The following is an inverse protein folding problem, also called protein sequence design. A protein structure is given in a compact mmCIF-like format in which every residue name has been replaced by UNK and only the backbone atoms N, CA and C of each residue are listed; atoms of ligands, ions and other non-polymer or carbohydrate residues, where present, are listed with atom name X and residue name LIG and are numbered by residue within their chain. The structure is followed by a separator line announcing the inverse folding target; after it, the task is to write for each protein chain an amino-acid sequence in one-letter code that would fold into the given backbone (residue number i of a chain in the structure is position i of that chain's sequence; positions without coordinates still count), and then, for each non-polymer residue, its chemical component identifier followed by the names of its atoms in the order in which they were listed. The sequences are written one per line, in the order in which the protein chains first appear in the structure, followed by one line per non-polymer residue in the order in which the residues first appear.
data_IF_573747247346
#
_entry.id   IF_573747247346
#
_cell.length_a   1.000
_cell.length_b   1.000
_cell.length_c   1.000
_cell.angle_alpha   90.00
_cell.angle_beta   90.00
_cell.angle_gamma   90.00
#
_symmetry.space_group_name_H-M   'P 1'
#
loop_
_entity.id
_entity.type
_entity.pdbx_description
1 polymer ?
#
# COMPACT_ATOMS: atom_id res chain seq x y z
N UNK A 1 -5.55 -13.47 -16.11
CA UNK A 1 -6.06 -11.97 -15.09
C UNK A 1 -7.24 -11.82 -15.71
N UNK A 2 -8.44 -11.98 -14.69
CA UNK A 2 -10.02 -11.08 -15.67
C UNK A 2 -9.57 -9.68 -14.99
N UNK A 3 -10.12 -8.77 -15.91
CA UNK A 3 -10.62 -7.17 -15.38
C UNK A 3 -11.75 -7.19 -15.42
N UNK A 4 -12.00 -7.00 -13.89
CA UNK A 4 -12.56 -6.62 -13.14
C UNK A 4 -12.83 -5.06 -12.45
N UNK A 5 -13.26 -4.50 -12.98
CA UNK A 5 -13.38 -3.26 -12.87
C UNK A 5 -14.56 -3.18 -11.05
N UNK A 6 -13.82 -3.03 -10.13
CA UNK A 6 -14.91 -3.18 -8.60
C UNK A 6 -15.39 -1.35 -8.38
N UNK A 7 -16.43 -0.83 -8.40
CA UNK A 7 -16.97 0.56 -8.12
C UNK A 7 -16.80 0.64 -6.62
N UNK A 8 -16.63 -0.14 -5.90
CA UNK A 8 -16.51 -0.16 -4.33
C UNK A 8 -15.04 0.25 -4.02
N UNK A 9 -14.24 -0.46 -4.10
CA UNK A 9 -12.85 -0.39 -4.19
C UNK A 9 -12.22 1.03 -4.39
N UNK A 10 -12.95 1.47 -5.63
CA UNK A 10 -12.49 2.79 -6.39
C UNK A 10 -12.81 3.98 -5.43
N UNK A 11 -14.19 3.93 -5.00
CA UNK A 11 -14.83 4.50 -4.13
C UNK A 11 -13.51 4.62 -2.73
N UNK A 12 -13.28 3.70 -2.68
CA UNK A 12 -12.36 3.37 -1.04
C UNK A 12 -10.75 4.01 -1.58
N UNK A 13 -10.42 3.83 -2.85
CA UNK A 13 -9.05 4.40 -3.16
C UNK A 13 -9.18 5.80 -3.70
N UNK A 14 -10.29 6.38 -3.79
CA UNK A 14 -10.36 7.94 -3.99
C UNK A 14 -10.85 8.54 -2.17
N UNK A 15 -11.41 7.85 -1.26
CA UNK A 15 -11.24 8.00 0.14
C UNK A 15 -9.86 8.22 0.56
N UNK A 16 -8.86 7.00 0.67
CA UNK A 16 -7.67 7.19 0.91
C UNK A 16 -7.02 8.00 0.21
N UNK A 17 -6.99 8.39 -0.30
CA UNK A 17 -6.38 9.52 -1.15
C UNK A 17 -6.31 10.87 -0.92
N UNK A 18 -7.81 11.01 -1.02
CA UNK A 18 -8.54 12.20 -0.70
C UNK A 18 -7.91 12.33 1.39
N UNK A 19 -7.84 11.28 2.19
CA UNK A 19 -7.42 11.26 3.54
C UNK A 19 -5.63 11.67 3.77
N UNK A 20 -4.91 11.14 2.53
CA UNK A 20 -3.70 10.86 2.40
C UNK A 20 -3.27 12.74 2.28
N UNK A 21 -4.30 13.19 0.79
CA UNK A 21 -4.06 14.58 0.92
C UNK A 21 -4.04 15.74 1.75
N UNK A 22 -5.08 15.70 2.15
CA UNK A 22 -5.57 16.11 3.94
C UNK A 22 -4.37 16.09 5.03
N UNK A 23 -4.12 14.71 4.89
CA UNK A 23 -3.01 14.60 6.29
C UNK A 23 -1.75 15.17 5.37
N UNK A 24 -1.33 15.38 4.19
CA UNK A 24 -0.21 15.88 3.80
C UNK A 24 -0.20 18.05 3.66
N UNK A 25 -1.80 18.22 3.70
CA UNK A 25 -2.10 19.18 3.48
C UNK A 25 -2.48 19.92 4.80
N UNK A 26 -2.99 19.48 5.90
CA UNK A 26 -3.00 20.27 7.09
C UNK A 26 -2.83 19.51 7.96
N UNK A 27 -2.16 18.18 7.94
CA UNK A 27 -1.09 18.03 9.41
C UNK A 27 0.20 18.03 8.54
N UNK A 28 0.91 18.71 9.99
CA UNK A 28 2.22 19.96 9.90
C UNK A 28 2.85 18.89 10.87
N UNK A 29 2.56 18.08 11.60
CA UNK A 29 3.65 17.45 12.50
C UNK A 29 4.54 15.92 11.53
N UNK A 30 5.53 16.55 11.40
CA UNK A 30 6.72 15.89 11.50
C UNK A 30 6.23 14.02 11.52
N UNK A 31 5.85 13.65 12.35
CA UNK A 31 6.10 12.10 12.89
C UNK A 31 4.49 11.33 12.52
N UNK A 32 3.35 12.55 12.35
CA UNK A 32 1.91 11.60 11.71
C UNK A 32 2.29 11.75 10.22
N UNK A 33 2.77 12.86 9.55
CA UNK A 33 2.70 12.82 8.22
C UNK A 33 2.91 11.86 7.48
N UNK A 34 4.81 11.66 7.72
CA UNK A 34 5.27 10.14 7.28
C UNK A 34 4.93 8.78 7.83
N UNK A 35 4.68 8.98 8.86
CA UNK A 35 4.28 7.20 8.94
C UNK A 35 2.63 6.85 8.91
N UNK A 36 1.81 7.98 9.52
CA UNK A 36 0.53 7.31 8.79
C UNK A 36 0.39 7.61 7.50
N UNK A 37 1.38 8.56 6.86
CA UNK A 37 1.03 8.28 5.29
C UNK A 37 1.52 6.68 4.72
N UNK A 38 2.68 6.47 5.21
CA UNK A 38 3.03 5.26 5.20
C UNK A 38 2.26 3.56 5.02
N UNK A 39 1.63 3.77 6.37
CA UNK A 39 0.44 3.08 6.60
C UNK A 39 -0.19 3.03 5.48
N UNK A 40 -0.73 4.36 5.51
CA UNK A 40 -1.89 4.65 4.44
C UNK A 40 -1.79 4.40 3.20
N UNK A 41 -0.21 4.59 2.32
CA UNK A 41 -0.40 4.22 1.03
C UNK A 41 -0.11 2.57 0.64
N UNK A 42 0.30 1.67 1.96
CA UNK A 42 0.15 0.23 1.50
C UNK A 42 -1.38 -0.03 1.11
N UNK A 43 -2.04 0.53 2.13
CA UNK A 43 -3.75 0.12 2.00
C UNK A 43 -4.30 0.66 0.61
N UNK A 44 -3.89 2.02 0.33
CA UNK A 44 -4.58 2.76 -1.19
C UNK A 44 -3.67 1.52 -1.94
N UNK A 45 -2.73 1.67 -2.06
CA UNK A 45 -2.16 0.60 -3.56
C UNK A 45 -2.66 -0.56 -3.25
N UNK A 46 -3.17 -1.08 -2.22
CA UNK A 46 -3.62 -2.32 -2.65
C UNK A 46 -4.75 -2.26 -3.13
N UNK A 47 -5.66 -1.34 -2.67
CA UNK A 47 -7.00 -0.72 -3.01
C UNK A 47 -7.17 -0.68 -4.48
N UNK A 48 -5.81 0.12 -4.91
CA UNK A 48 -5.73 0.51 -6.00
C UNK A 48 -6.09 -0.94 -7.27
N UNK A 49 -4.79 -1.46 -6.68
CA UNK A 49 -4.41 -2.75 -7.22
C UNK A 49 -5.93 -3.64 -7.67
N UNK A 50 -6.51 -3.86 -6.84
CA UNK A 50 -7.52 -4.83 -6.99
C UNK A 50 -8.78 -4.05 -6.93
N UNK A 51 -8.77 -2.86 -7.54
CA UNK A 51 -9.77 -2.07 -8.33
C UNK A 51 -9.87 -2.30 -9.84
N UNK A 52 -8.48 -2.44 -10.37
CA UNK A 52 -8.82 -3.00 -11.78
C UNK A 52 -8.18 -4.62 -11.85
N UNK A 53 -7.50 -5.33 -11.00
CA UNK A 53 -7.43 -6.32 -11.19
C UNK A 53 -8.23 -7.29 -9.90
N UNK A 54 -8.33 -8.44 -10.42
CA UNK A 54 -8.93 -9.10 -9.18
C UNK A 54 -8.07 -10.54 -8.93
N UNK A 55 -7.16 -9.89 -8.38
CA UNK A 55 -6.04 -10.62 -7.97
C UNK A 55 -6.31 -11.16 -6.12
N UNK A 56 -5.96 -12.41 -5.71
CA UNK A 56 -6.19 -12.89 -4.21
C UNK A 56 -5.40 -11.57 -3.22
N UNK A 57 -6.05 -11.70 -2.34
CA UNK A 57 -5.98 -10.51 -1.14
C UNK A 57 -3.98 -10.34 -1.13
N UNK A 58 -3.59 -12.02 -0.43
CA UNK A 58 -2.11 -12.51 -0.32
C UNK A 58 -1.38 -11.62 -1.05
N UNK A 59 -0.94 -12.31 -2.19
CA UNK A 59 0.04 -12.04 -3.30
C UNK A 59 -0.01 -10.76 -3.71
N UNK A 60 -1.07 -10.13 -3.17
CA UNK A 60 -1.10 -8.57 -3.38
C UNK A 60 -0.50 -7.40 -2.17
N UNK A 61 -0.87 -8.04 -1.27
CA UNK A 61 -0.30 -7.32 -0.15
C UNK A 61 1.36 -7.84 0.35
N UNK A 62 1.64 -8.88 -0.12
CA UNK A 62 3.18 -9.24 -0.26
C UNK A 62 4.09 -8.78 -1.60
N UNK A 63 3.29 -8.76 -2.43
CA UNK A 63 4.09 -7.87 -3.67
C UNK A 63 4.13 -6.51 -3.58
N UNK A 64 2.82 -5.55 -2.74
CA UNK A 64 3.63 -4.38 -2.33
C UNK A 64 4.46 -3.70 -1.18
N UNK A 65 4.27 -5.01 -0.49
CA UNK A 65 4.85 -5.01 0.86
C UNK A 65 6.65 -5.43 0.26
N UNK A 66 6.47 -6.17 -0.36
CA UNK A 66 8.04 -6.62 -1.25
C UNK A 66 8.31 -5.22 -2.25
N UNK A 67 8.04 -4.37 -2.64
CA UNK A 67 8.05 -3.46 -3.56
C UNK A 67 8.75 -2.39 -2.33
N UNK A 68 7.77 -2.28 -1.21
CA UNK A 68 8.25 -1.04 -0.54
C UNK A 68 9.52 -1.18 0.74
N UNK A 69 9.91 -2.61 0.33
CA UNK A 69 11.04 -2.65 0.74
C UNK A 69 12.14 -2.71 -0.03
N UNK A 70 11.96 -3.02 -1.61
CA UNK A 70 12.96 -3.05 -2.46
C UNK A 70 13.03 -0.98 -2.61
N UNK A 71 12.23 -0.71 -2.44
CA UNK A 71 12.19 1.24 -2.21
C UNK A 71 13.37 1.75 -1.32
N UNK A 72 12.85 1.14 -0.03
CA UNK A 72 13.65 1.32 1.39
C UNK A 72 15.00 0.74 1.39
N UNK A 73 15.04 -0.36 0.40
CA UNK A 73 16.56 -0.57 -0.09
C UNK A 73 17.41 -0.53 -0.85
N UNK A 74 16.50 0.68 -1.78
CA UNK A 74 17.55 1.39 -2.88
C UNK A 74 17.44 2.70 -1.95
N UNK A 75 16.90 3.27 -0.96
CA UNK A 75 17.14 4.59 -0.33
C UNK A 75 18.57 4.32 0.62
N UNK A 76 18.28 2.89 0.85
CA UNK A 76 19.21 2.37 1.82
C UNK A 76 20.98 2.55 1.17
N UNK A 77 21.14 1.89 -0.21
CA UNK A 77 22.18 2.18 -0.77
C UNK A 77 22.50 3.60 -1.66
N UNK A 78 21.92 4.50 -1.43
CA UNK A 78 21.70 6.01 -1.43
C UNK A 78 21.82 5.94 -3.21
N UNK A 79 21.09 5.61 -3.87
CA UNK A 79 21.09 5.05 -4.74
C UNK A 79 20.81 6.72 -5.87
N UNK A 80 19.90 7.43 -4.87
CA UNK A 80 19.88 8.97 -5.64
C UNK A 80 21.40 9.25 -5.96
N UNK A 81 22.29 9.20 -4.64
CA UNK A 81 23.74 9.70 -4.52
C UNK A 81 24.46 9.07 -5.50
N UNK A 82 24.44 8.00 -5.67
CA UNK A 82 25.29 6.68 -6.86
C UNK A 82 25.14 7.39 -8.12
N UNK A 83 23.80 7.52 -8.43
CA UNK A 83 23.51 8.17 -9.78
C UNK A 83 23.47 9.67 -10.19
N UNK A 84 24.24 10.24 -9.25
CA UNK A 84 24.38 11.81 -9.22
C UNK A 84 23.10 12.73 -9.47
N UNK A 85 22.10 12.08 -9.13
CA UNK A 85 20.92 12.61 -8.98
C UNK A 85 20.45 13.66 -7.76
N UNK A 86 21.34 13.49 -6.65
CA UNK A 86 21.54 14.65 -5.39
C UNK A 86 21.01 16.14 -6.27
N UNK A 87 21.15 16.44 -7.24
CA UNK A 87 20.87 18.19 -7.68
C UNK A 87 18.99 18.16 -8.13
N UNK A 88 18.48 17.04 -8.14
CA UNK A 88 17.36 16.51 -8.85
C UNK A 88 16.30 16.97 -7.55
N UNK A 89 15.79 17.72 -7.35
CA UNK A 89 14.51 17.91 -6.34
C UNK A 89 13.54 17.03 -5.92
N UNK A 90 13.27 16.77 -7.38
CA UNK A 90 12.07 15.78 -7.85
C UNK A 90 12.64 14.07 -7.64
N UNK A 91 13.79 14.15 -7.79
CA UNK A 91 14.16 12.39 -7.50
C UNK A 91 14.62 12.19 -6.12
N UNK A 92 15.07 13.05 -5.13
CA UNK A 92 15.02 13.01 -3.90
C UNK A 92 13.83 13.16 -3.29
N UNK A 93 12.49 13.20 -3.67
CA UNK A 93 11.22 13.50 -2.92
C UNK A 93 10.78 12.48 -3.77
N UNK A 94 11.15 11.50 -4.69
CA UNK A 94 10.15 10.37 -5.51
C UNK A 94 11.09 9.37 -4.69
N UNK A 95 12.38 9.30 -4.77
CA UNK A 95 12.79 7.94 -4.77
C UNK A 95 13.32 8.27 -3.04
N UNK A 96 13.24 9.39 -2.17
CA UNK A 96 13.86 9.14 -0.78
C UNK A 96 15.03 9.56 -0.80
N UNK A 97 15.32 9.80 0.42
CA UNK A 97 17.19 10.28 0.84
C UNK A 97 17.51 9.59 2.16
N UNK A 98 16.50 8.97 2.65
CA UNK A 98 16.86 7.98 4.32
C UNK A 98 16.05 6.97 4.33
N UNK A 99 16.44 6.09 4.33
CA UNK A 99 16.23 4.57 4.99
C UNK A 99 15.59 5.21 6.48
N UNK A 100 14.49 4.27 6.76
CA UNK A 100 13.52 4.57 7.79
C UNK A 100 13.08 3.27 8.13
N UNK A 101 13.79 2.54 9.55
CA UNK A 101 12.84 1.62 10.43
C UNK A 101 11.84 1.73 10.66
N UNK A 102 11.21 2.63 10.63
CA UNK A 102 9.72 3.03 10.82
C UNK A 102 9.39 3.01 10.04
N UNK A 103 9.47 3.37 9.18
CA UNK A 103 8.90 2.80 7.71
C UNK A 103 8.54 1.46 6.96
N UNK A 104 10.12 0.68 7.25
CA UNK A 104 9.26 -0.66 7.40
C UNK A 104 8.23 -1.36 7.96
N UNK A 105 8.73 -0.90 9.30
CA UNK A 105 7.49 -1.24 10.69
C UNK A 105 5.89 -0.93 9.77
N UNK A 106 5.63 0.51 9.62
CA UNK A 106 5.01 1.30 8.85
C UNK A 106 4.06 -0.01 7.61
N UNK A 107 4.91 -0.32 6.76
CA UNK A 107 4.43 -1.02 5.66
C UNK A 107 4.11 -2.63 6.19
N UNK A 108 5.05 -2.79 7.12
CA UNK A 108 4.30 -4.66 7.80
C UNK A 108 3.48 -4.36 8.41
N UNK A 109 3.03 -3.18 9.13
CA UNK A 109 1.60 -3.28 9.73
C UNK A 109 0.83 -3.03 8.59
N UNK A 110 0.88 -2.30 7.55
CA UNK A 110 -0.39 -2.40 6.81
C UNK A 110 -0.54 -3.32 6.09
N UNK A 111 0.49 -4.05 5.68
CA UNK A 111 0.27 -5.65 4.93
C UNK A 111 -0.28 -6.68 5.97
N UNK A 112 -0.31 -6.59 6.83
CA UNK A 112 -0.80 -7.36 8.63
C UNK A 112 -2.53 -6.52 8.80
N UNK A 113 -2.56 -5.71 8.16
CA UNK A 113 -3.87 -4.40 8.38
C UNK A 113 -5.18 -5.16 6.94
N UNK A 114 -3.93 -5.08 5.87
CA UNK A 114 -4.65 -5.55 4.85
C UNK A 114 -5.22 -7.23 5.12
N UNK A 115 -4.03 -8.10 5.54
CA UNK A 115 -4.74 -9.18 5.91
C UNK A 115 -5.67 -10.08 6.73
N UNK A 116 -5.47 -9.33 7.82
CA UNK A 116 -6.50 -9.35 8.94
C UNK A 116 -7.86 -8.85 8.68
N UNK A 117 -8.25 -7.28 7.61
CA UNK A 117 -9.12 -6.83 7.26
C UNK A 117 -9.71 -7.90 5.99
N UNK A 118 -9.20 -8.74 5.10
CA UNK A 118 -9.69 -9.84 4.46
C UNK A 118 -9.99 -11.04 5.17
N UNK A 119 -9.24 -11.57 6.05
CA UNK A 119 -9.92 -12.79 7.12
C UNK A 119 -11.57 -12.23 7.49
N UNK A 120 -11.59 -11.18 8.33
CA UNK A 120 -12.63 -10.75 8.67
C UNK A 120 -13.98 -10.69 7.71
N UNK A 121 -13.41 -10.33 6.39
CA UNK A 121 -14.50 -10.63 5.10
C UNK A 121 -14.52 -11.40 4.71
N UNK A 122 -13.73 -12.50 4.64
CA UNK A 122 -13.89 -13.47 4.64
C UNK A 122 -14.78 -14.50 5.56
N UNK A 123 -14.98 -14.03 6.55
CA UNK A 123 -15.75 -14.86 8.29
C UNK A 123 -16.97 -13.54 7.54
N UNK A 124 -17.23 -13.11 6.94
CA UNK A 124 -18.57 -12.07 6.48
C UNK A 124 -19.06 -13.10 5.20
N UNK A 125 -18.42 -13.92 4.94
CA UNK A 125 -19.15 -14.83 3.57
C UNK A 125 -19.35 -16.04 4.65
N UNK A 126 -20.34 -16.39 5.67
CA UNK A 126 -20.60 -18.12 5.95
C UNK A 126 -20.43 -18.87 4.68
N UNK A 127 -19.64 -20.01 5.08
CA UNK A 127 -19.66 -21.05 4.38
C UNK A 127 -21.25 -21.31 4.29
N UNK A 128 -21.74 -21.25 3.51
CA UNK A 128 -23.02 -21.63 2.57
C UNK A 128 -23.57 -21.93 1.28
N UNK A 129 -22.47 -21.99 0.54
CA UNK A 129 -22.73 -23.10 -0.57
C UNK A 129 -21.34 -23.83 -1.09
N UNK A 130 -20.85 -24.18 -0.12
CA UNK A 130 -19.81 -24.82 -0.56
C UNK A 130 -19.93 -27.32 -0.40
N UNK A 131 -21.39 -26.97 -1.21
CA UNK A 131 -22.25 -28.19 -0.89
C UNK A 131 -23.62 -28.35 -1.83
N UNK A 132 -23.07 -28.26 -3.16
CA UNK A 132 -23.92 -28.21 -4.48
C UNK A 132 -22.74 -28.46 -5.65
N UNK A 133 -22.45 -29.01 -6.62
CA UNK A 133 -22.02 -28.87 -7.96
C UNK A 133 -20.81 -29.50 -7.82
N UNK A 134 -20.68 -30.63 -7.42
CA UNK A 134 -20.21 -31.85 -8.32
C UNK A 134 -20.82 -32.45 -9.09
N UNK A 135 -21.06 -31.99 -10.39
CA UNK A 135 -21.01 -32.86 -11.65
C UNK A 135 -20.51 -32.39 -12.60
#
# INVERSE_FOLDING_TARGET
MKFRFNPWYIGLTILLFLIEVLIARYVHDAFIRPYAGDFLVVILMYCFICSFVQAPVVPVALAVLAFSYLVETLQYFNLVKRLGLEHSRIANIVIGNHFSWADILAYTLGAGFIMLAAQLLRKRSPSGATGALSV
#
